data_IF_507759865530
#
_entry.id   IF_507759865530
#
_cell.length_a   1.000
_cell.length_b   1.000
_cell.length_c   1.000
_cell.angle_alpha   90.00
_cell.angle_beta   90.00
_cell.angle_gamma   90.00
#
_symmetry.space_group_name_H-M   'P 1'
#
loop_
_entity.id
_entity.type
_entity.pdbx_description
1 polymer ?
#
# COMPACT_ATOMS: atom_id res chain seq x y z
N UNK A 1 18.88 11.57 -1.65
CA UNK A 1 18.07 11.26 -1.63
C UNK A 1 16.82 11.53 -3.11
N UNK A 2 16.95 11.53 -4.52
CA UNK A 2 16.36 12.36 -5.51
C UNK A 2 14.99 11.63 -5.26
N UNK A 3 13.73 12.22 -6.12
CA UNK A 3 12.36 11.81 -5.65
C UNK A 3 12.30 10.61 -6.55
N UNK A 4 12.86 10.00 -7.65
CA UNK A 4 13.10 8.94 -7.79
C UNK A 4 13.24 7.40 -7.35
N UNK A 5 14.15 8.04 -6.42
CA UNK A 5 14.77 6.89 -5.59
C UNK A 5 13.65 6.78 -4.11
N UNK A 6 12.92 7.80 -3.74
CA UNK A 6 12.44 7.78 -2.78
C UNK A 6 10.93 7.03 -3.30
N UNK A 7 10.20 7.08 -4.88
CA UNK A 7 9.07 6.71 -5.22
C UNK A 7 9.85 5.29 -5.57
N UNK A 8 10.64 4.31 -5.87
CA UNK A 8 11.01 3.21 -5.66
C UNK A 8 10.85 2.19 -4.15
N UNK A 9 11.65 3.03 -3.42
CA UNK A 9 10.97 2.79 -1.50
C UNK A 9 9.88 2.77 -1.47
N UNK A 10 9.07 3.64 -1.76
CA UNK A 10 8.10 3.72 -1.66
C UNK A 10 7.31 2.03 -2.18
N UNK A 11 6.98 2.32 -3.69
CA UNK A 11 7.14 0.53 -4.58
C UNK A 11 7.75 -0.12 -3.69
N UNK A 12 8.74 -0.87 -2.98
CA UNK A 12 9.28 -1.56 -2.68
C UNK A 12 8.00 -1.64 -1.22
N UNK A 13 7.65 -0.64 -0.55
CA UNK A 13 7.14 -1.29 1.00
C UNK A 13 5.81 -1.34 0.73
N UNK A 14 5.35 -1.05 -0.46
CA UNK A 14 3.99 -1.14 -0.58
C UNK A 14 4.04 -2.77 -1.03
N UNK A 15 4.77 -3.51 -2.15
CA UNK A 15 5.20 -4.74 -2.50
C UNK A 15 5.44 -5.45 -1.37
N UNK A 16 5.66 -5.18 0.10
CA UNK A 16 6.11 -6.08 1.20
C UNK A 16 4.35 -6.30 2.26
N UNK A 17 4.28 -4.72 2.16
CA UNK A 17 2.65 -5.00 2.75
C UNK A 17 2.00 -5.73 1.48
N UNK A 18 1.78 -5.59 0.75
CA UNK A 18 1.10 -6.44 -0.28
C UNK A 18 1.17 -7.91 -0.12
N UNK A 19 2.65 -8.41 -0.48
CA UNK A 19 2.77 -9.65 0.16
C UNK A 19 2.11 -10.15 1.76
N UNK A 20 2.34 -9.41 2.83
CA UNK A 20 2.10 -9.80 4.01
C UNK A 20 0.66 -9.51 3.65
N UNK A 21 -0.47 -9.11 2.97
CA UNK A 21 -1.77 -9.08 3.06
C UNK A 21 -2.46 -10.36 2.74
N UNK A 22 -1.84 -10.72 1.34
CA UNK A 22 -1.97 -12.20 0.72
C UNK A 22 -1.72 -13.30 1.79
N UNK A 23 -0.39 -13.61 2.33
CA UNK A 23 -0.98 -14.54 3.47
C UNK A 23 -1.72 -14.33 4.64
N UNK A 24 -1.81 -13.40 5.41
CA UNK A 24 -3.10 -12.93 6.32
C UNK A 24 -3.93 -13.73 5.47
N UNK A 25 -4.49 -12.85 4.35
CA UNK A 25 -5.95 -13.92 3.36
C UNK A 25 -5.91 -15.09 3.41
N UNK A 26 -4.76 -15.57 2.81
CA UNK A 26 -4.87 -17.10 2.72
C UNK A 26 -5.07 -18.12 4.26
N UNK A 27 -4.03 -17.52 5.22
CA UNK A 27 -4.14 -17.61 6.86
C UNK A 27 -5.86 -17.20 7.44
N UNK A 28 -6.57 -16.55 6.96
CA UNK A 28 -7.86 -16.01 7.22
C UNK A 28 -8.61 -16.94 6.38
N UNK A 29 -8.48 -17.37 5.19
CA UNK A 29 -9.70 -18.53 4.66
C UNK A 29 -9.29 -20.04 5.83
N UNK A 30 -8.40 -20.44 6.27
CA UNK A 30 -7.81 -21.84 6.47
C UNK A 30 -8.27 -21.64 8.38
N UNK A 31 -8.12 -20.39 8.88
CA UNK A 31 -8.76 -20.28 9.88
C UNK A 31 -10.23 -20.85 10.43
N UNK A 32 -9.93 -21.93 11.42
CA UNK A 32 -11.19 -22.26 12.28
C UNK A 32 -11.62 -21.40 13.54
N UNK A 33 -10.45 -20.84 13.91
CA UNK A 33 -11.03 -20.44 15.42
C UNK A 33 -11.83 -18.74 14.97
N UNK A 34 -12.65 -18.41 15.62
CA UNK A 34 -13.18 -17.14 15.11
C UNK A 34 -12.56 -16.42 15.83
N UNK A 35 -11.90 -16.30 17.20
CA UNK A 35 -11.28 -14.88 17.39
C UNK A 35 -9.83 -14.70 16.89
N UNK A 36 -9.04 -16.30 16.43
CA UNK A 36 -8.13 -15.60 15.64
C UNK A 36 -8.50 -14.98 14.35
N UNK A 37 -9.75 -15.61 13.27
CA UNK A 37 -10.29 -14.40 12.74
C UNK A 37 -10.55 -13.32 12.46
N UNK A 38 -10.99 -13.00 13.63
CA UNK A 38 -11.13 -11.62 14.12
C UNK A 38 -9.85 -10.81 14.30
N UNK A 39 -8.86 -10.98 14.92
CA UNK A 39 -7.47 -10.74 14.76
C UNK A 39 -6.79 -10.60 13.43
N UNK A 40 -6.93 -11.76 12.60
CA UNK A 40 -6.42 -11.86 11.07
C UNK A 40 -7.32 -10.51 10.46
N UNK A 41 -8.67 -10.77 10.34
CA UNK A 41 -9.08 -9.58 9.45
C UNK A 41 -8.61 -8.02 9.96
N UNK A 42 -9.01 -7.86 11.77
CA UNK A 42 -8.18 -6.23 11.94
C UNK A 42 -6.89 -5.96 11.45
N UNK A 43 -6.14 -7.14 11.05
CA UNK A 43 -4.39 -6.29 10.51
C UNK A 43 -5.05 -6.62 9.32
N UNK A 44 -5.76 -7.15 8.23
CA UNK A 44 -5.91 -6.70 7.42
C UNK A 44 -6.51 -5.55 6.99
N UNK A 45 -7.37 -5.12 8.11
CA UNK A 45 -7.78 -3.63 7.47
C UNK A 45 -6.83 -2.67 8.05
N UNK A 46 -5.89 -2.76 8.81
CA UNK A 46 -4.97 -2.10 9.44
C UNK A 46 -3.88 -1.74 8.08
N UNK A 47 -3.22 -2.74 7.69
CA UNK A 47 -2.49 -2.77 6.43
C UNK A 47 -2.99 -2.49 5.34
N UNK A 48 -4.29 -2.40 4.65
CA UNK A 48 -4.74 -2.01 3.18
C UNK A 48 -4.62 -0.52 3.36
N UNK A 49 -5.19 0.32 3.69
CA UNK A 49 -4.82 1.80 4.17
C UNK A 49 -2.99 2.11 3.73
N UNK A 50 -2.36 1.44 4.78
CA UNK A 50 -0.62 1.75 4.27
C UNK A 50 -0.58 1.05 3.22
N UNK A 51 -0.98 0.08 2.15
CA UNK A 51 -0.20 -0.31 1.39
C UNK A 51 -1.04 0.86 0.48
N UNK A 52 -2.01 1.36 -0.09
CA UNK A 52 -2.65 2.39 -0.60
C UNK A 52 -2.19 3.54 -0.40
N UNK A 53 -1.86 4.07 0.56
CA UNK A 53 -0.77 5.60 0.53
C UNK A 53 0.86 4.75 0.02
N UNK A 54 1.25 4.02 0.16
CA UNK A 54 3.03 3.89 -0.41
C UNK A 54 2.40 3.85 -1.81
N UNK A 55 1.30 3.08 -2.50
CA UNK A 55 1.42 3.39 -3.73
C UNK A 55 1.22 4.52 -4.25
N UNK A 56 0.34 5.58 -3.61
CA UNK A 56 -0.17 6.49 -3.71
C UNK A 56 1.28 7.82 -3.70
N UNK A 57 2.17 7.36 -2.47
CA UNK A 57 3.32 8.56 -2.43
C UNK A 57 4.01 8.07 -3.76
N UNK A 58 4.66 6.60 -3.94
CA UNK A 58 5.09 6.00 -5.10
C UNK A 58 4.94 7.02 -6.24
N UNK A 59 3.97 6.96 -6.43
CA UNK A 59 3.02 7.91 -7.81
C UNK A 59 3.22 8.74 -7.72
N UNK A 60 3.07 9.73 -6.43
CA UNK A 60 3.22 10.88 -6.51
C UNK A 60 4.55 11.39 -7.05
N UNK A 61 5.55 10.88 -6.09
CA UNK A 61 6.79 11.68 -5.92
C UNK A 61 7.21 10.78 -7.51
N UNK A 62 6.88 9.78 -8.25
CA UNK A 62 7.77 9.95 -9.58
C UNK A 62 7.21 10.53 -10.41
N UNK A 63 6.41 11.44 -10.16
CA UNK A 63 5.32 12.47 -11.32
C UNK A 63 5.57 13.76 -10.97
N UNK A 64 6.36 14.02 -9.54
CA UNK A 64 6.25 15.16 -9.08
C UNK A 64 6.68 16.29 -9.90
N UNK A 65 7.52 16.21 -11.06
CA UNK A 65 7.35 17.39 -12.09
C UNK A 65 7.08 17.02 -13.47
N UNK A 66 6.20 16.46 -13.41
CA UNK A 66 5.28 16.18 -14.71
C UNK A 66 4.06 16.94 -14.67
N UNK A 67 4.27 17.97 -15.24
CA UNK A 67 3.36 19.32 -15.38
C UNK A 67 1.86 18.82 -16.09
N UNK A 68 1.63 17.72 -16.48
CA UNK A 68 0.61 17.27 -17.11
C UNK A 68 -0.41 16.78 -15.71
N UNK A 69 0.59 15.79 -15.25
CA UNK A 69 0.36 15.14 -13.65
C UNK A 69 -0.90 16.12 -12.61
N UNK A 70 0.04 17.32 -12.43
CA UNK A 70 -0.47 18.05 -11.70
C UNK A 70 -1.77 19.16 -12.14
N UNK A 71 -1.58 19.26 -13.79
CA UNK A 71 -2.53 19.76 -14.73
C UNK A 71 -3.98 19.36 -14.42
N UNK A 72 -4.32 17.63 -14.91
CA UNK A 72 -5.21 17.02 -15.12
C UNK A 72 -5.47 16.81 -13.22
N UNK A 73 -5.10 17.22 -12.16
CA UNK A 73 -5.84 17.13 -10.90
C UNK A 73 -5.82 15.57 -9.65
N UNK A 74 -4.92 14.31 -11.27
CA UNK A 74 -5.41 13.42 -10.45
C UNK A 74 -5.00 13.12 -9.60
N UNK A 75 -4.34 13.76 -8.86
CA UNK A 75 -3.64 13.73 -7.39
C UNK A 75 -4.06 14.80 -6.36
N UNK A 76 -4.95 14.68 -5.77
CA UNK A 76 -4.93 15.63 -4.63
C UNK A 76 -4.79 15.38 -2.98
N UNK A 77 -3.88 15.60 -2.42
CA UNK A 77 -3.21 15.49 -1.22
C UNK A 77 -4.34 15.86 -0.20
#
# INVERSE_FOLDING_TARGET
MTLAELSMEYEASAGLISGRLAELRLALRQEEDAETAVRLRRRIETLRPMMTQCRKLSHLTAHYYDPDFWRYGEYSL
#
